data_IF_586428993806
#
_entry.id   IF_586428993806
#
_cell.length_a   1.000
_cell.length_b   1.000
_cell.length_c   1.000
_cell.angle_alpha   90.00
_cell.angle_beta   90.00
_cell.angle_gamma   90.00
#
_symmetry.space_group_name_H-M   'P 1'
#
loop_
_entity.id
_entity.type
_entity.pdbx_description
1 polymer ?
#
# COMPACT_ATOMS: atom_id res chain seq x y z
N UNK A 1 1.37 -1.62 17.55
CA UNK A 1 -0.02 -1.61 17.88
C UNK A 1 -0.76 -0.65 16.59
N UNK A 2 -0.26 0.87 16.35
CA UNK A 2 -0.78 1.25 15.20
C UNK A 2 -1.53 0.46 13.86
N UNK A 3 -0.66 -0.34 13.23
CA UNK A 3 -1.23 -0.83 12.23
C UNK A 3 -1.89 -2.32 12.54
N UNK A 4 -1.72 -2.51 13.28
CA UNK A 4 -2.77 -3.90 13.70
C UNK A 4 -4.29 -3.57 13.72
N UNK A 5 -4.85 -2.23 13.89
CA UNK A 5 -6.18 -1.50 13.71
C UNK A 5 -6.70 -1.59 12.21
N UNK A 6 -5.81 -1.38 11.40
CA UNK A 6 -6.26 -1.04 9.89
C UNK A 6 -6.41 -2.43 9.16
N UNK A 7 -5.34 -3.69 9.92
CA UNK A 7 -6.29 -5.07 9.38
C UNK A 7 -7.42 -5.90 10.23
N UNK A 8 -7.31 -4.92 11.54
CA UNK A 8 -8.76 -5.61 12.10
C UNK A 8 -10.11 -4.98 11.30
N UNK A 9 -9.99 -3.70 11.00
CA UNK A 9 -11.10 -2.96 10.28
C UNK A 9 -11.60 -3.74 9.09
N UNK A 10 -10.46 -3.90 8.13
CA UNK A 10 -10.71 -4.64 7.11
C UNK A 10 -11.41 -5.94 7.19
N UNK A 11 -10.96 -6.86 8.37
CA UNK A 11 -11.56 -7.92 8.23
C UNK A 11 -12.95 -7.96 8.71
N UNK A 12 -13.48 -6.89 9.33
CA UNK A 12 -14.75 -6.77 10.20
C UNK A 12 -15.53 -6.42 9.03
N UNK A 13 -14.89 -5.91 8.05
CA UNK A 13 -15.52 -5.01 6.74
C UNK A 13 -16.31 -6.63 5.57
N UNK A 14 -14.87 -7.21 5.86
CA UNK A 14 -14.92 -8.11 4.55
C UNK A 14 -15.98 -9.70 5.68
N UNK A 15 -15.96 -9.56 7.04
CA UNK A 15 -17.45 -10.57 7.55
C UNK A 15 -18.54 -9.67 7.43
N UNK A 16 -18.86 -8.06 7.45
CA UNK A 16 -19.92 -7.68 7.30
C UNK A 16 -20.68 -7.47 6.23
N UNK A 17 -19.68 -8.42 4.56
CA UNK A 17 -20.52 -8.48 3.59
C UNK A 17 -19.36 -7.89 2.32
N UNK A 18 -18.67 -6.81 2.74
CA UNK A 18 -17.66 -5.33 1.68
C UNK A 18 -16.70 -6.84 1.25
N UNK A 19 -17.12 -6.84 -0.36
CA UNK A 19 -15.89 -7.08 -1.20
C UNK A 19 -15.57 -5.82 -2.08
N UNK A 20 -14.19 -5.82 -2.23
CA UNK A 20 -13.83 -4.70 -3.14
C UNK A 20 -13.90 -5.28 -4.84
N UNK A 21 -14.36 -3.66 -4.88
CA UNK A 21 -14.66 -3.91 -6.73
C UNK A 21 -13.85 -2.91 -7.50
N UNK A 22 -13.57 -3.39 -8.69
CA UNK A 22 -12.44 -2.61 -9.80
C UNK A 22 -12.21 -1.14 -9.60
N UNK A 23 -13.19 -0.41 -9.69
CA UNK A 23 -13.61 0.74 -9.28
C UNK A 23 -12.84 1.32 -7.87
N UNK A 24 -12.93 0.44 -6.42
CA UNK A 24 -12.44 1.02 -5.29
C UNK A 24 -11.00 0.19 -5.62
N UNK A 25 -10.45 -0.88 -6.27
CA UNK A 25 -8.68 -1.06 -6.99
C UNK A 25 -8.57 0.32 -7.58
N UNK A 26 -9.03 0.66 -8.59
CA UNK A 26 -8.31 1.52 -9.13
C UNK A 26 -8.46 2.99 -8.45
N UNK A 27 -9.42 3.51 -7.83
CA UNK A 27 -9.38 4.41 -6.93
C UNK A 27 -7.93 4.30 -5.50
N UNK A 28 -8.20 3.25 -5.10
CA UNK A 28 -6.62 2.88 -4.45
C UNK A 28 -5.46 3.25 -5.11
N UNK A 29 -5.57 2.88 -6.44
CA UNK A 29 -3.89 3.29 -6.65
C UNK A 29 -4.03 4.60 -7.15
N UNK A 30 -5.07 5.23 -7.48
CA UNK A 30 -4.90 6.74 -7.77
C UNK A 30 -4.30 7.86 -6.46
N UNK A 31 -5.19 7.44 -5.41
CA UNK A 31 -5.25 8.04 -4.38
C UNK A 31 -4.12 7.85 -3.29
N UNK A 32 -3.55 6.33 -3.51
CA UNK A 32 -2.14 6.62 -3.55
C UNK A 32 -0.50 7.23 -4.07
N UNK A 33 -1.13 7.08 -5.63
CA UNK A 33 0.36 7.72 -6.46
C UNK A 33 0.10 9.14 -6.07
N UNK A 34 -1.36 9.62 -5.79
CA UNK A 34 -1.46 11.29 -5.52
C UNK A 34 -0.70 11.68 -4.09
N UNK A 35 -1.21 10.66 -2.70
CA UNK A 35 0.34 10.76 -1.64
C UNK A 35 1.63 10.50 -2.23
N UNK A 36 1.94 9.53 -2.70
CA UNK A 36 3.47 9.48 -2.86
C UNK A 36 3.82 10.61 -3.97
N UNK A 37 3.41 11.14 -4.81
CA UNK A 37 3.50 12.08 -5.84
C UNK A 37 3.61 13.31 -5.10
N UNK A 38 2.90 13.69 -3.79
CA UNK A 38 2.75 14.68 -2.78
C UNK A 38 3.96 14.67 -2.21
N UNK A 39 4.28 13.36 -1.32
CA UNK A 39 5.17 13.59 -0.71
C UNK A 39 6.49 13.52 -1.10
N UNK A 40 6.47 13.11 -2.43
CA UNK A 40 8.06 13.44 -3.22
C UNK A 40 8.48 14.92 -3.35
N UNK A 41 7.30 15.67 -3.81
CA UNK A 41 7.54 16.60 -3.72
C UNK A 41 7.56 17.93 -2.78
N UNK A 42 6.72 17.41 -1.34
CA UNK A 42 7.33 18.27 0.24
C UNK A 42 8.69 17.85 0.62
N UNK A 43 9.19 16.11 -0.03
CA UNK A 43 10.60 15.93 0.08
C UNK A 43 11.72 16.67 -0.61
N UNK A 44 11.39 16.69 -1.50
CA UNK A 44 12.35 17.95 -2.16
C UNK A 44 11.95 18.97 -1.53
N UNK A 45 10.90 19.57 -1.24
CA UNK A 45 11.22 20.54 -0.42
C UNK A 45 12.08 21.11 0.67
N UNK A 46 12.05 20.04 1.46
CA UNK A 46 11.85 19.98 2.89
C UNK A 46 13.80 19.47 2.94
N UNK A 47 14.19 18.74 1.65
CA UNK A 47 15.61 18.22 2.14
C UNK A 47 15.11 16.66 2.89
N UNK A 48 13.75 16.02 3.15
CA UNK A 48 13.68 15.24 3.81
C UNK A 48 13.30 13.78 2.91
N UNK A 49 13.14 12.84 3.70
CA UNK A 49 12.89 11.11 3.21
C UNK A 49 12.07 10.91 3.95
N UNK A 50 10.36 11.48 4.40
CA UNK A 50 9.47 11.37 4.39
C UNK A 50 8.86 9.68 3.70
N UNK A 51 8.22 9.16 4.14
CA UNK A 51 7.75 7.67 3.48
C UNK A 51 8.95 7.27 2.98
N UNK A 52 10.67 7.28 2.82
CA UNK A 52 11.28 6.52 2.27
C UNK A 52 11.15 6.73 0.87
N UNK A 53 10.73 8.15 0.57
CA UNK A 53 10.96 7.85 -1.43
C UNK A 53 12.46 8.01 -2.10
N UNK A 54 13.40 8.79 -1.06
CA UNK A 54 14.50 8.58 -1.72
C UNK A 54 15.38 7.88 -1.20
N UNK A 55 15.88 7.56 0.17
CA UNK A 55 16.35 6.62 0.64
C UNK A 55 15.67 5.90 1.47
N UNK A 56 16.80 4.33 1.97
CA UNK A 56 15.85 3.25 2.42
C UNK A 56 15.71 3.17 4.06
N UNK A 57 14.97 3.05 4.42
CA UNK A 57 14.97 3.20 5.98
C UNK A 57 15.97 2.65 6.76
N UNK A 58 16.67 3.34 7.81
CA UNK A 58 17.99 2.58 8.49
C UNK A 58 17.52 1.27 9.59
N UNK A 59 18.40 0.44 9.87
CA UNK A 59 18.45 -0.26 10.25
C UNK A 59 18.38 -1.80 9.78
N UNK A 60 17.83 -2.99 10.54
CA UNK A 60 17.72 -4.10 9.66
C UNK A 60 15.97 -4.33 9.63
N UNK A 61 15.71 -4.56 8.41
CA UNK A 61 14.28 -4.46 7.53
C UNK A 61 14.95 -5.29 6.13
N UNK A 62 13.43 -5.45 5.11
CA UNK A 62 13.55 -5.99 4.06
C UNK A 62 13.95 -5.57 2.69
N UNK A 63 14.39 -3.83 3.16
CA UNK A 63 14.80 -3.17 1.71
C UNK A 63 16.47 -3.30 1.52
N UNK A 64 17.20 -3.76 2.78
CA UNK A 64 18.53 -3.85 2.29
C UNK A 64 18.69 -4.82 1.36
N UNK A 65 17.29 -6.30 1.32
CA UNK A 65 17.94 -7.26 0.25
C UNK A 65 17.43 -6.56 -1.50
N UNK A 66 17.23 -5.09 -1.47
CA UNK A 66 16.71 -4.70 -2.75
C UNK A 66 18.28 -3.66 -3.01
N UNK A 67 18.29 -3.50 -4.25
CA UNK A 67 19.66 -2.20 -5.27
C UNK A 67 19.18 -0.92 -4.34
N UNK A 68 20.03 -0.04 -4.90
CA UNK A 68 20.05 1.41 -4.82
C UNK A 68 18.68 1.99 -4.91
N UNK A 69 18.22 3.61 -4.48
CA UNK A 69 17.24 4.08 -5.50
C UNK A 69 17.93 4.41 -7.02
N UNK A 70 17.06 4.47 -7.55
CA UNK A 70 15.52 4.44 -7.30
C UNK A 70 14.91 3.09 -7.51
N UNK A 71 15.47 1.66 -7.39
CA UNK A 71 15.02 0.96 -7.60
C UNK A 71 14.28 0.05 -6.87
N UNK A 72 14.92 0.29 -5.65
CA UNK A 72 14.02 -0.63 -4.12
C UNK A 72 12.55 0.41 -4.01
N UNK A 73 12.83 1.37 -4.22
CA UNK A 73 11.20 2.54 -4.44
C UNK A 73 10.31 1.90 -5.09
N UNK A 74 10.57 1.51 -7.02
CA UNK A 74 9.77 0.93 -7.57
C UNK A 74 9.55 -0.57 -7.43
N UNK A 75 10.80 -1.18 -6.62
CA UNK A 75 10.13 -2.76 -6.07
C UNK A 75 9.02 -2.57 -4.77
N UNK A 76 9.02 -1.44 -3.92
CA UNK A 76 8.01 -1.56 -2.92
C UNK A 76 6.75 -0.87 -3.48
N UNK A 77 6.53 -0.30 -4.61
CA UNK A 77 5.39 0.30 -5.71
C UNK A 77 4.96 -1.19 -5.74
N UNK A 78 5.71 -1.76 -6.73
CA UNK A 78 5.42 -3.13 -7.20
C UNK A 78 4.70 -3.71 -6.26
N UNK A 79 5.55 -4.43 -5.17
CA UNK A 79 4.87 -5.09 -4.15
C UNK A 79 3.16 -4.69 -3.45
N UNK A 80 3.52 -3.20 -3.55
CA UNK A 80 2.01 -2.59 -3.13
C UNK A 80 0.93 -3.05 -3.74
N UNK A 81 1.33 -2.76 -5.01
CA UNK A 81 -0.11 -3.31 -6.16
C UNK A 81 -0.09 -4.75 -6.74
N UNK A 82 1.01 -5.45 -6.12
CA UNK A 82 0.60 -7.06 -6.12
C UNK A 82 -0.21 -7.28 -4.56
N UNK A 83 0.36 -6.49 -3.28
CA UNK A 83 -0.46 -6.56 -2.44
C UNK A 83 -2.37 -6.03 -2.86
N UNK A 84 -2.45 -4.77 -3.59
CA UNK A 84 -3.64 -4.57 -3.90
C UNK A 84 -4.82 -5.69 -4.43
N UNK A 85 -3.60 -6.36 -5.24
CA UNK A 85 -4.54 -7.24 -6.74
C UNK A 85 -4.91 -8.89 -6.02
N UNK A 86 -3.48 -9.25 -4.96
CA UNK A 86 -4.18 -10.01 -3.64
C UNK A 86 -5.45 -9.86 -3.33
N UNK A 87 -5.46 -8.63 -2.94
CA UNK A 87 -7.17 -8.51 -2.05
C UNK A 87 -8.22 -8.61 -2.84
N UNK A 88 -8.08 -8.28 -4.41
CA UNK A 88 -9.30 -8.70 -5.47
C UNK A 88 -9.84 -9.65 -4.96
N UNK A 89 -9.07 -10.97 -4.60
CA UNK A 89 -9.40 -12.15 -4.73
C UNK A 89 -10.13 -12.42 -3.78
N UNK A 90 -10.22 -11.69 -2.83
CA UNK A 90 -11.58 -11.54 -1.84
C UNK A 90 -13.13 -11.49 -2.51
N UNK A 91 -13.40 -10.99 -3.82
CA UNK A 91 -14.07 -10.75 -4.43
C UNK A 91 -14.86 -11.88 -4.70
N UNK A 92 -14.07 -12.66 -4.97
CA UNK A 92 -14.06 -14.28 -5.14
C UNK A 92 -14.68 -14.83 -4.31
N UNK A 93 -15.34 -14.62 -3.08
CA UNK A 93 -15.05 -15.41 -1.86
C UNK A 93 -16.78 -14.88 -1.76
N UNK A 94 -17.68 -16.57 -1.96
CA UNK A 94 -19.53 -16.10 -2.52
C UNK A 94 -19.98 -15.52 -0.82
N UNK A 95 -20.91 -14.60 -1.17
CA UNK A 95 -21.30 -14.43 -0.13
C UNK A 95 -22.19 -15.44 0.56
N UNK A 96 -22.70 -15.45 2.47
CA UNK A 96 -23.50 -16.37 2.57
C UNK A 96 -25.01 -15.50 2.38
N UNK A 97 -25.77 -16.16 1.57
CA UNK A 97 -27.16 -15.50 1.99
C UNK A 97 -27.75 -15.90 3.00
N UNK A 98 -27.66 -15.16 3.68
CA UNK A 98 -28.54 -15.44 5.31
C UNK A 98 -30.11 -15.42 5.19
#
# INVERSE_FOLDING_TARGET
>A
FAHGLVIFVMLTLVIDGYRPRWADYLNAIQWTTVLVVSTIIINLILGSNYMFTFEKPAGINFTLLMPEWPYYFMVMLFIGLMFYTLLMLLSLVPQRNE
#
